data_IF_097271074541
#
_entry.id   IF_097271074541
#
_cell.length_a   1.000
_cell.length_b   1.000
_cell.length_c   1.000
_cell.angle_alpha   90.00
_cell.angle_beta   90.00
_cell.angle_gamma   90.00
#
_symmetry.space_group_name_H-M   'P 1'
#
loop_
_entity.id
_entity.type
_entity.pdbx_description
1 polymer ?
#
# COMPACT_ATOMS: atom_id res chain seq x y z
N UNK A 1 2.13 -22.17 4.69
CA UNK A 1 1.40 -23.39 3.58
C UNK A 1 2.60 -23.53 2.34
N UNK A 2 2.80 -24.88 2.09
CA UNK A 2 3.64 -25.34 0.99
C UNK A 2 2.58 -26.20 0.34
N UNK A 3 2.60 -26.01 -1.11
CA UNK A 3 1.65 -26.46 -2.09
C UNK A 3 2.32 -27.89 -2.55
N UNK A 4 1.07 -28.89 -2.18
CA UNK A 4 1.48 -30.12 -2.31
C UNK A 4 1.78 -30.31 -3.92
N UNK A 5 2.57 -31.77 -3.75
CA UNK A 5 2.77 -32.52 -5.19
C UNK A 5 2.23 -32.42 -5.96
N UNK A 6 0.70 -32.68 -5.62
CA UNK A 6 -0.20 -32.67 -6.37
C UNK A 6 -1.04 -31.66 -6.48
N UNK A 7 -0.77 -30.52 -5.96
CA UNK A 7 -1.37 -28.70 -6.73
C UNK A 7 -0.02 -28.79 -7.55
N UNK A 8 1.10 -29.14 -7.56
CA UNK A 8 1.95 -29.08 -8.35
C UNK A 8 1.99 -29.80 -10.03
N UNK A 9 1.46 -30.68 -10.00
CA UNK A 9 1.15 -31.11 -11.23
C UNK A 9 -0.14 -30.72 -12.20
N UNK A 10 -1.15 -30.19 -11.10
CA UNK A 10 -2.82 -29.96 -11.91
C UNK A 10 -1.99 -28.37 -12.37
N UNK A 11 -1.72 -27.98 -11.49
CA UNK A 11 -1.23 -26.62 -12.46
C UNK A 11 0.03 -26.88 -13.22
N UNK A 12 0.63 -27.78 -13.55
CA UNK A 12 2.16 -28.12 -14.48
C UNK A 12 0.81 -28.39 -15.64
N UNK A 13 -0.39 -28.86 -15.81
CA UNK A 13 -1.28 -29.31 -16.60
C UNK A 13 -2.05 -28.10 -17.07
N UNK A 14 -2.09 -27.14 -16.61
CA UNK A 14 -2.91 -25.95 -17.13
C UNK A 14 -2.42 -25.68 -18.80
N UNK A 15 -2.97 -26.03 -20.02
CA UNK A 15 -2.71 -25.21 -21.17
C UNK A 15 -2.65 -23.25 -21.20
N UNK A 16 -1.16 -22.86 -20.35
CA UNK A 16 -1.87 -21.40 -20.32
C UNK A 16 -0.45 -20.89 -21.33
N UNK A 17 -0.86 -21.14 -22.54
CA UNK A 17 -0.23 -21.13 -24.20
C UNK A 17 -0.35 -19.39 -25.08
N UNK A 18 -0.98 -18.62 -23.83
CA UNK A 18 -0.97 -17.64 -24.63
C UNK A 18 -0.68 -16.25 -22.96
N UNK A 19 -0.80 -14.94 -23.44
CA UNK A 19 -0.64 -13.64 -22.85
C UNK A 19 -2.06 -13.68 -22.50
N UNK A 20 -3.00 -14.10 -23.61
CA UNK A 20 -4.36 -13.54 -22.84
C UNK A 20 -4.92 -14.75 -21.38
N UNK A 21 -4.43 -16.46 -21.57
CA UNK A 21 -4.82 -16.68 -20.49
C UNK A 21 -3.80 -16.51 -19.32
N UNK A 22 -2.60 -15.97 -19.84
CA UNK A 22 -1.93 -15.73 -18.35
C UNK A 22 -2.36 -14.53 -17.61
N UNK A 23 -2.91 -12.96 -18.10
CA UNK A 23 -4.01 -12.39 -17.62
C UNK A 23 -4.62 -12.92 -16.63
N UNK A 24 -5.93 -14.00 -17.58
CA UNK A 24 -6.93 -14.76 -17.36
C UNK A 24 -6.62 -15.30 -15.36
N UNK A 25 -5.61 -16.11 -15.79
CA UNK A 25 -5.09 -16.32 -14.26
C UNK A 25 -4.21 -15.25 -13.38
N UNK A 26 -3.67 -14.45 -13.98
CA UNK A 26 -3.81 -13.51 -13.16
C UNK A 26 -5.06 -12.67 -12.56
N UNK A 27 -5.72 -12.17 -13.01
CA UNK A 27 -6.68 -11.84 -12.28
C UNK A 27 -7.44 -12.63 -11.61
N UNK A 28 -7.43 -13.63 -11.78
CA UNK A 28 -8.44 -14.86 -10.98
C UNK A 28 -7.49 -14.69 -9.52
N UNK A 29 -6.28 -14.75 -9.98
CA UNK A 29 -5.35 -15.28 -8.31
C UNK A 29 -5.56 -13.81 -7.41
N UNK A 30 -5.58 -12.47 -8.03
CA UNK A 30 -5.57 -10.92 -7.67
C UNK A 30 -7.15 -10.48 -7.08
N UNK A 31 -8.17 -11.38 -7.81
CA UNK A 31 -9.54 -11.44 -7.44
C UNK A 31 -9.86 -12.60 -6.28
N UNK A 32 -9.12 -13.68 -6.13
CA UNK A 32 -9.03 -14.51 -5.07
C UNK A 32 -8.77 -13.80 -3.66
N UNK A 33 -7.03 -13.46 -3.54
CA UNK A 33 -6.67 -12.59 -2.77
C UNK A 33 -7.54 -11.14 -2.28
N UNK A 34 -7.96 -10.66 -2.85
CA UNK A 34 -9.32 -9.86 -2.12
C UNK A 34 -10.08 -10.85 -1.36
N UNK A 35 -11.07 -11.66 -1.92
CA UNK A 35 -12.33 -12.38 -1.33
C UNK A 35 -11.83 -13.40 -0.59
N UNK A 36 -10.14 -13.77 -0.43
CA UNK A 36 -10.03 -14.72 0.44
C UNK A 36 -8.72 -14.26 1.34
N UNK A 37 -8.78 -13.77 1.92
CA UNK A 37 -7.81 -13.38 2.63
C UNK A 37 -6.89 -13.67 3.99
N UNK A 38 -7.58 -15.03 3.93
CA UNK A 38 -6.76 -15.98 5.05
C UNK A 38 -5.94 -16.86 4.04
N UNK A 39 -6.41 -16.76 3.11
CA UNK A 39 -5.33 -17.60 1.87
C UNK A 39 -4.18 -16.80 1.15
N UNK A 40 -4.11 -15.94 1.51
CA UNK A 40 -3.27 -15.05 0.87
C UNK A 40 -1.67 -15.92 0.77
N UNK A 41 -1.53 -16.56 1.95
CA UNK A 41 -0.03 -17.28 1.71
C UNK A 41 0.41 -18.56 0.39
N UNK A 42 -0.93 -18.56 0.62
CA UNK A 42 -1.27 -19.75 -0.83
C UNK A 42 -1.36 -18.90 -2.04
N UNK A 43 -1.94 -18.26 -2.41
CA UNK A 43 -1.48 -17.41 -3.21
C UNK A 43 -0.27 -17.19 -3.59
N UNK A 44 0.47 -16.19 -2.97
CA UNK A 44 1.63 -16.61 -2.93
C UNK A 44 2.62 -17.11 -2.86
N UNK A 45 2.33 -18.33 -2.49
CA UNK A 45 3.11 -19.39 -2.85
C UNK A 45 2.94 -19.94 -4.20
N UNK A 46 1.48 -19.92 -4.50
CA UNK A 46 1.44 -20.08 -5.87
C UNK A 46 2.30 -19.07 -7.20
N UNK A 47 2.11 -17.68 -6.80
CA UNK A 47 2.84 -16.99 -7.63
C UNK A 47 4.45 -17.46 -7.87
N UNK A 48 4.99 -17.78 -6.67
CA UNK A 48 6.27 -18.29 -6.69
C UNK A 48 6.52 -19.91 -7.48
N UNK A 49 5.80 -20.38 -7.40
CA UNK A 49 5.82 -21.66 -8.66
C UNK A 49 5.59 -21.91 -9.96
N UNK A 50 4.11 -21.18 -10.08
CA UNK A 50 4.25 -20.28 -11.87
C UNK A 50 5.20 -20.20 -12.71
N UNK A 51 6.38 -19.24 -12.25
CA UNK A 51 7.66 -19.15 -13.22
C UNK A 51 8.06 -20.91 -13.31
N UNK A 52 8.44 -21.49 -13.11
CA UNK A 52 8.93 -22.67 -12.46
C UNK A 52 8.17 -23.77 -13.60
N UNK A 53 7.09 -23.74 -13.26
CA UNK A 53 5.58 -24.33 -14.03
C UNK A 53 5.98 -23.83 -15.71
N UNK A 54 5.75 -22.77 -15.45
CA UNK A 54 5.77 -22.62 -17.65
C UNK A 54 7.17 -21.98 -18.38
N UNK A 55 8.22 -22.70 -17.51
CA UNK A 55 9.62 -22.09 -18.30
C UNK A 55 9.66 -22.48 -19.55
N UNK A 56 9.40 -24.45 -19.86
CA UNK A 56 8.89 -24.38 -21.35
C UNK A 56 7.91 -24.03 -21.95
N UNK A 57 6.76 -22.84 -21.55
CA UNK A 57 6.33 -22.45 -22.49
C UNK A 57 6.68 -20.91 -22.62
N UNK A 58 7.55 -20.22 -21.80
CA UNK A 58 8.48 -19.06 -21.98
C UNK A 58 9.39 -19.34 -23.71
N UNK A 59 9.81 -20.72 -23.69
CA UNK A 59 10.44 -20.98 -24.87
C UNK A 59 10.02 -20.82 -26.34
N UNK A 60 9.17 -21.58 -26.08
CA UNK A 60 7.97 -21.69 -26.75
C UNK A 60 7.36 -20.60 -27.08
N UNK A 61 6.25 -20.39 -26.60
CA UNK A 61 5.13 -18.97 -26.77
C UNK A 61 5.70 -17.48 -26.55
N UNK A 62 7.07 -17.31 -25.97
CA UNK A 62 7.65 -15.99 -25.48
C UNK A 62 7.17 -15.43 -23.97
N UNK A 63 6.04 -16.22 -23.65
CA UNK A 63 5.34 -15.40 -22.42
C UNK A 63 6.23 -15.51 -21.28
N UNK A 64 6.43 -14.55 -20.32
CA UNK A 64 7.54 -14.38 -19.49
C UNK A 64 6.80 -13.52 -18.00
N UNK A 65 6.22 -14.93 -17.50
CA UNK A 65 5.60 -14.84 -15.98
C UNK A 65 5.80 -14.13 -15.33
N UNK A 66 7.05 -13.49 -15.05
CA UNK A 66 7.34 -12.20 -14.34
C UNK A 66 6.79 -11.08 -14.56
N UNK A 67 7.17 -11.14 -16.06
CA UNK A 67 7.06 -9.46 -17.14
C UNK A 67 5.07 -9.40 -16.75
N UNK A 68 4.21 -10.64 -16.79
CA UNK A 68 2.81 -10.52 -16.60
C UNK A 68 2.43 -10.56 -15.24
N UNK A 69 3.36 -11.13 -14.43
CA UNK A 69 2.86 -10.57 -12.93
C UNK A 69 3.38 -8.94 -12.91
N UNK A 70 4.29 -8.48 -13.28
CA UNK A 70 5.07 -7.22 -13.13
C UNK A 70 3.83 -5.67 -13.91
N UNK A 71 3.11 -6.48 -14.80
CA UNK A 71 2.31 -5.55 -15.93
C UNK A 71 1.00 -5.40 -14.70
N UNK A 72 0.58 -6.66 -13.71
CA UNK A 72 -0.53 -6.77 -13.68
C UNK A 72 -0.56 -6.15 -12.30
N UNK A 73 0.78 -6.13 -11.53
CA UNK A 73 0.74 -5.41 -10.22
C UNK A 73 0.85 -3.40 -10.55
N UNK A 74 1.75 -3.45 -11.69
CA UNK A 74 1.56 -1.89 -12.16
C UNK A 74 -0.08 -1.33 -12.38
N UNK A 75 -0.93 -2.19 -13.25
CA UNK A 75 -2.20 -1.95 -13.57
C UNK A 75 -2.93 -2.11 -12.13
N UNK A 76 -3.20 -2.32 -11.06
CA UNK A 76 -3.37 -2.22 -10.32
C UNK A 76 -2.98 -1.06 -9.51
N UNK A 77 -1.70 -1.04 -9.35
CA UNK A 77 -1.24 0.24 -8.57
C UNK A 77 -1.66 1.64 -9.81
N UNK A 78 -2.26 1.57 -10.53
CA UNK A 78 -2.38 2.86 -11.17
C UNK A 78 -3.79 2.88 -11.17
N UNK A 79 -4.86 1.70 -11.35
CA UNK A 79 -6.05 1.69 -10.99
C UNK A 79 -6.79 2.80 -9.75
N UNK A 80 -7.65 3.23 -10.57
CA UNK A 80 -8.10 4.32 -9.52
C UNK A 80 -8.86 3.63 -8.33
N UNK A 81 -8.70 3.95 -7.63
CA UNK A 81 -9.60 2.99 -6.14
C UNK A 81 -10.51 3.16 -6.41
N UNK A 82 -11.72 4.05 -6.98
CA UNK A 82 -13.22 4.21 -6.89
C UNK A 82 -13.57 3.73 -8.72
N UNK A 83 -12.53 3.41 -9.41
CA UNK A 83 -13.03 2.76 -10.85
C UNK A 83 -14.11 1.96 -10.93
N UNK A 84 -14.44 0.90 -9.89
CA UNK A 84 -15.45 0.56 -9.92
C UNK A 84 -16.92 0.74 -9.12
N UNK A 85 -16.60 2.35 -8.73
CA UNK A 85 -17.97 2.89 -8.25
C UNK A 85 -18.76 3.56 -8.87
N UNK A 86 -20.04 3.41 -9.66
CA UNK A 86 -20.52 4.21 -10.29
C UNK A 86 -21.26 5.30 -9.58
N UNK A 87 -20.59 6.23 -9.57
CA UNK A 87 -21.27 7.89 -8.62
C UNK A 87 -22.27 8.72 -9.71
N UNK A 88 -22.34 8.32 -10.84
CA UNK A 88 -23.06 9.01 -11.61
C UNK A 88 -24.64 8.11 -11.44
N UNK A 89 -24.82 7.20 -11.04
CA UNK A 89 -26.09 6.11 -11.16
C UNK A 89 -26.61 6.57 -9.56
N UNK A 90 -25.42 6.69 -8.91
CA UNK A 90 -25.89 6.79 -7.42
C UNK A 90 -26.01 8.20 -7.28
N UNK A 91 -25.57 9.11 -8.19
CA UNK A 91 -26.18 10.48 -7.89
C UNK A 91 -27.12 10.96 -8.20
N UNK A 92 -27.97 9.77 -9.71
CA UNK A 92 -29.34 9.86 -10.16
C UNK A 92 -30.34 9.83 -9.15
N UNK A 93 -30.04 8.55 -8.47
CA UNK A 93 -30.76 7.83 -6.98
C UNK A 93 -31.45 8.43 -5.93
N UNK A 94 -30.02 9.66 -5.92
CA UNK A 94 -30.11 10.52 -4.66
C UNK A 94 -31.05 11.78 -5.03
N UNK A 95 -31.15 11.70 -6.33
CA UNK A 95 -32.18 13.42 -6.97
C UNK A 95 -33.56 12.90 -7.02
N UNK A 96 -34.05 11.98 -7.09
CA UNK A 96 -34.98 11.05 -7.24
C UNK A 96 -36.16 10.24 -6.24
N UNK A 97 -35.16 10.06 -5.14
CA UNK A 97 -35.92 9.36 -4.14
C UNK A 97 -36.43 9.88 -3.12
N UNK A 98 -37.02 10.78 -2.45
CA UNK A 98 -37.42 11.68 -1.55
C UNK A 98 -37.56 10.47 -0.08
N UNK A 99 -37.89 9.31 -0.33
CA UNK A 99 -37.65 8.19 1.13
C UNK A 99 -35.94 7.44 1.24
N UNK A 100 -35.26 7.21 0.20
CA UNK A 100 -34.51 6.35 0.03
C UNK A 100 -33.19 7.00 0.52
N UNK A 101 -32.93 8.18 0.89
CA UNK A 101 -31.65 9.19 1.01
C UNK A 101 -30.34 8.41 2.31
N UNK A 102 -31.41 7.90 2.91
CA UNK A 102 -30.10 6.84 4.08
C UNK A 102 -29.94 6.22 3.91
N UNK A 103 -30.64 5.27 2.92
CA UNK A 103 -29.90 3.97 2.74
C UNK A 103 -28.69 3.95 1.33
N UNK A 104 -29.32 4.46 0.39
CA UNK A 104 -28.77 5.27 -0.96
C UNK A 104 -26.90 5.59 0.04
N UNK A 105 -27.35 6.47 0.66
CA UNK A 105 -26.22 6.91 1.54
C UNK A 105 -25.24 5.82 1.66
N UNK A 106 -25.78 4.80 2.43
CA UNK A 106 -25.37 3.76 3.37
C UNK A 106 -24.37 3.14 2.55
N UNK A 107 -25.53 2.48 1.45
CA UNK A 107 -24.47 1.93 0.23
C UNK A 107 -23.33 2.53 -0.69
N UNK A 108 -23.51 3.65 -0.50
CA UNK A 108 -22.46 4.50 -1.41
C UNK A 108 -21.28 4.03 -0.40
N UNK A 109 -21.44 4.57 1.04
CA UNK A 109 -20.34 4.48 1.97
C UNK A 109 -19.79 2.94 2.22
N UNK A 110 -20.72 1.92 2.06
CA UNK A 110 -19.76 0.61 2.11
C UNK A 110 -19.60 0.20 0.43
N UNK A 111 -19.66 1.06 -0.66
CA UNK A 111 -18.96 0.26 -1.83
C UNK A 111 -17.36 1.38 -1.92
N UNK A 112 -17.49 2.39 -1.60
CA UNK A 112 -16.39 3.19 -1.09
C UNK A 112 -15.47 2.54 -0.33
N UNK A 113 -16.06 2.07 0.85
CA UNK A 113 -15.46 1.09 1.92
C UNK A 113 -14.42 -0.42 1.61
N UNK A 114 -15.39 -0.81 0.43
CA UNK A 114 -15.04 -2.17 0.27
C UNK A 114 -13.95 -2.19 -1.36
N UNK A 115 -13.84 -0.69 -1.70
CA UNK A 115 -13.27 -0.41 -2.62
C UNK A 115 -11.61 -0.45 -2.21
N UNK A 116 -11.83 0.65 -0.86
CA UNK A 116 -10.79 1.00 -0.11
C UNK A 116 -9.85 -0.41 0.37
N UNK A 117 -10.93 -1.11 0.79
CA UNK A 117 -10.95 -2.54 1.40
C UNK A 117 -9.95 -3.74 0.35
N UNK A 118 -10.64 -3.55 -0.78
CA UNK A 118 -10.01 -4.26 -2.16
C UNK A 118 -8.59 -3.95 -2.62
N UNK A 119 -8.31 -2.69 -2.35
CA UNK A 119 -7.06 -1.70 -2.35
C UNK A 119 -5.89 -2.15 -1.46
N UNK A 120 -6.79 -1.78 -0.58
CA UNK A 120 -5.51 -2.57 0.46
C UNK A 120 -5.23 -3.70 0.64
N UNK A 121 -6.10 -4.68 0.60
CA UNK A 121 -5.39 -6.57 0.07
C UNK A 121 -4.14 -6.21 -1.17
N UNK A 122 -4.93 -5.82 -2.40
CA UNK A 122 -3.75 -5.93 -3.43
C UNK A 122 -2.43 -5.09 -3.20
N UNK A 123 -2.42 -3.87 -2.71
CA UNK A 123 -1.39 -3.04 -2.08
C UNK A 123 -0.46 -3.96 -0.81
N UNK A 124 -1.11 -4.83 -0.13
CA UNK A 124 -0.18 -5.76 0.66
C UNK A 124 0.29 -6.85 -0.01
N UNK A 125 -0.69 -7.80 -1.36
CA UNK A 125 -0.23 -8.56 -1.88
C UNK A 125 1.15 -8.49 -2.62
N UNK A 126 1.00 -7.38 -3.61
CA UNK A 126 2.40 -6.52 -4.26
C UNK A 126 3.50 -6.22 -3.06
N UNK A 127 3.41 -5.96 -1.94
CA UNK A 127 4.21 -5.95 -1.35
C UNK A 127 5.03 -7.14 -0.65
N UNK A 128 4.18 -8.52 -0.62
CA UNK A 128 4.77 -10.26 -0.51
C UNK A 128 5.15 -10.26 -2.03
N UNK A 129 4.69 -10.36 -3.27
CA UNK A 129 4.89 -10.18 -4.55
C UNK A 129 6.62 -9.61 -4.53
N UNK A 130 6.92 -8.44 -4.07
CA UNK A 130 8.41 -7.64 -3.95
C UNK A 130 8.98 -8.27 -3.20
N UNK A 131 8.58 -9.01 -2.31
CA UNK A 131 9.77 -10.10 -1.10
C UNK A 131 10.06 -11.12 -1.88
N UNK A 132 9.36 -11.61 -2.74
CA UNK A 132 9.46 -12.92 -3.56
C UNK A 132 9.97 -12.59 -4.26
N UNK A 133 11.01 -11.46 -4.96
CA UNK A 133 11.30 -11.19 -6.11
C UNK A 133 10.63 -11.03 -7.27
N UNK A 134 9.07 -11.15 -7.53
CA UNK A 134 8.49 -11.31 -8.37
C UNK A 134 7.81 -9.57 -8.85
N UNK A 135 8.09 -8.56 -7.89
CA UNK A 135 8.03 -6.99 -8.36
C UNK A 135 9.03 -6.62 -8.01
N UNK A 136 9.34 -5.60 -8.60
CA UNK A 136 10.83 -5.00 -8.54
C UNK A 136 10.49 -3.32 -7.72
N UNK A 137 11.57 -3.07 -7.62
CA UNK A 137 11.87 -1.66 -6.57
C UNK A 137 11.09 -0.65 -7.21
N UNK A 138 10.90 -0.61 -8.71
CA UNK A 138 10.29 0.87 -9.18
C UNK A 138 8.84 0.76 -9.43
N UNK A 139 8.15 -0.32 -9.09
CA UNK A 139 7.03 -0.76 -8.74
C UNK A 139 6.63 -0.02 -7.15
N UNK A 140 7.73 -0.53 -6.29
CA UNK A 140 7.41 -0.39 -4.69
C UNK A 140 7.42 1.10 -4.64
N UNK A 141 8.39 1.73 -5.08
CA UNK A 141 8.38 3.20 -5.38
C UNK A 141 6.95 4.40 -5.77
N UNK A 142 6.68 3.18 -7.10
CA UNK A 142 5.21 3.50 -7.01
C UNK A 142 4.38 3.38 -5.99
N UNK A 143 3.97 2.12 -6.14
CA UNK A 143 2.94 2.15 -4.67
C UNK A 143 2.96 3.07 -3.70
N UNK A 144 4.23 3.18 -3.08
CA UNK A 144 4.67 4.18 -1.88
C UNK A 144 4.39 5.48 -2.06
N UNK A 145 4.62 6.16 -3.45
CA UNK A 145 4.25 7.69 -3.99
C UNK A 145 2.64 7.57 -3.79
N UNK A 146 2.11 6.50 -4.26
CA UNK A 146 0.22 6.63 -4.55
C UNK A 146 -0.25 6.74 -2.82
N UNK A 147 0.77 5.69 -1.92
CA UNK A 147 -0.36 5.63 -0.88
C UNK A 147 -0.03 6.74 -0.35
N UNK A 148 1.39 7.53 -0.33
CA UNK A 148 1.50 8.72 0.39
C UNK A 148 0.21 10.08 0.06
N UNK A 149 0.46 9.95 -1.36
CA UNK A 149 -0.55 10.97 -2.12
C UNK A 149 -1.99 10.60 -1.32
N UNK A 150 -2.30 9.85 -1.42
CA UNK A 150 -3.80 9.54 -1.02
C UNK A 150 -3.60 9.76 0.32
N UNK A 151 -3.10 9.23 1.07
CA UNK A 151 -3.30 9.53 2.71
C UNK A 151 -3.41 10.97 2.90
N UNK A 152 -1.95 11.88 2.01
CA UNK A 152 -2.16 13.28 2.30
C UNK A 152 -3.55 13.94 2.25
N UNK A 153 -3.96 13.93 0.59
CA UNK A 153 -4.97 14.02 0.72
C UNK A 153 -6.47 13.57 1.38
N UNK A 154 -6.41 12.58 2.00
CA UNK A 154 -7.36 11.99 2.73
C UNK A 154 -7.19 12.96 3.94
N UNK A 155 -6.54 13.35 4.30
CA UNK A 155 -6.08 13.89 5.53
C UNK A 155 -6.30 14.92 6.00
N UNK A 156 -5.96 15.87 4.32
CA UNK A 156 -6.61 16.96 3.94
C UNK A 156 -8.08 16.99 4.00
N UNK A 157 -8.76 16.16 3.65
CA UNK A 157 -10.42 16.10 3.34
C UNK A 157 -10.49 16.14 4.46
N UNK A 158 -10.26 15.32 5.29
CA UNK A 158 -10.94 15.14 7.19
C UNK A 158 -10.64 16.39 7.99
N UNK A 159 -9.76 17.27 7.71
CA UNK A 159 -8.93 18.55 8.44
C UNK A 159 -9.94 19.44 8.01
N UNK A 160 -10.25 19.54 6.88
CA UNK A 160 -11.25 20.87 6.04
C UNK A 160 -12.65 20.61 6.66
N UNK A 161 -13.27 22.00 7.64
CA UNK A 161 -14.66 21.85 8.70
C UNK A 161 -15.67 21.75 7.83
N UNK A 162 -15.80 21.57 6.23
CA UNK A 162 -16.45 21.98 5.37
C UNK A 162 -17.81 20.74 5.10
N UNK A 163 -17.29 19.23 5.70
CA UNK A 163 -18.04 18.06 5.27
C UNK A 163 -17.75 17.27 6.68
N UNK A 164 -19.02 17.82 7.15
CA UNK A 164 -18.84 16.95 8.74
C UNK A 164 -19.73 15.49 8.35
N UNK A 165 -20.11 15.29 7.12
CA UNK A 165 -20.12 13.56 6.84
C UNK A 165 -19.15 13.02 5.95
N UNK A 166 -18.18 13.81 5.64
CA UNK A 166 -17.13 12.96 4.69
C UNK A 166 -16.25 12.53 5.95
N UNK A 167 -16.16 13.07 7.23
CA UNK A 167 -15.48 11.97 8.20
C UNK A 167 -16.09 11.02 8.65
N UNK A 168 -17.51 10.59 8.52
CA UNK A 168 -17.85 8.86 8.62
C UNK A 168 -17.25 8.04 7.14
N UNK A 169 -16.99 8.89 5.76
CA UNK A 169 -16.55 8.49 4.97
C UNK A 169 -15.32 8.02 4.81
N UNK A 170 -14.24 9.07 5.71
CA UNK A 170 -12.71 9.09 5.67
C UNK A 170 -12.19 8.22 6.71
N UNK A 171 -12.36 7.05 6.88
CA UNK A 171 -12.15 6.17 8.37
C UNK A 171 -10.80 5.26 7.32
N UNK A 172 -10.39 5.74 6.22
CA UNK A 172 -9.94 4.68 4.90
C UNK A 172 -7.88 5.26 5.77
N UNK A 173 -7.78 4.04 6.28
CA UNK A 173 -6.14 4.28 6.86
C UNK A 173 -4.78 4.01 5.95
N UNK A 174 -5.39 4.59 4.89
CA UNK A 174 -3.81 4.92 3.56
C UNK A 174 -2.57 4.88 4.38
N UNK A 175 -2.80 5.94 5.21
CA UNK A 175 -1.34 5.97 6.13
C UNK A 175 -0.62 4.74 6.67
N UNK A 176 -2.00 3.84 7.09
CA UNK A 176 -1.56 2.54 8.14
C UNK A 176 -1.61 1.31 6.81
N UNK A 177 -2.50 1.43 5.87
CA UNK A 177 -1.29 0.69 4.37
C UNK A 177 -0.43 0.90 4.13
N UNK A 178 -0.03 2.20 4.32
CA UNK A 178 1.61 2.65 3.61
C UNK A 178 2.62 2.49 4.52
N UNK A 179 2.29 2.89 6.11
CA UNK A 179 2.98 1.92 7.44
C UNK A 179 3.49 0.75 7.64
N UNK A 180 2.45 -0.15 6.93
CA UNK A 180 2.20 -1.48 6.87
C UNK A 180 3.53 -1.85 5.80
N UNK A 181 3.23 -1.30 4.77
CA UNK A 181 4.01 -1.64 3.60
C UNK A 181 5.54 -1.47 3.88
N UNK A 182 5.60 -0.03 4.00
CA UNK A 182 7.64 0.41 4.50
C UNK A 182 7.71 -0.76 5.27
N UNK A 183 7.25 -0.94 6.59
CA UNK A 183 7.42 -1.65 7.85
C UNK A 183 8.12 -3.62 7.18
N UNK A 184 7.26 -3.82 6.09
CA UNK A 184 7.28 -5.09 5.69
C UNK A 184 8.45 -5.33 4.69
N UNK A 185 8.45 -4.24 3.76
CA UNK A 185 9.40 -4.31 2.34
C UNK A 185 10.79 -2.94 2.56
N UNK A 186 10.83 -2.37 3.66
CA UNK A 186 11.74 -1.55 4.11
C UNK A 186 13.26 -1.82 4.48
N UNK A 187 13.30 -2.91 4.43
CA UNK A 187 14.96 -3.74 4.89
C UNK A 187 15.34 -3.77 3.74
N UNK A 188 14.53 -4.33 2.60
CA UNK A 188 14.80 -4.69 1.19
C UNK A 188 14.88 -3.92 0.39
N UNK A 189 14.07 -2.85 0.57
CA UNK A 189 14.07 -1.86 -0.20
C UNK A 189 15.01 -0.69 -0.29
N UNK A 190 15.57 -0.22 0.89
CA UNK A 190 16.84 0.54 1.08
C UNK A 190 17.81 -0.68 0.93
N UNK A 191 18.07 -1.85 0.81
CA UNK A 191 19.06 -2.74 0.39
C UNK A 191 19.26 -2.48 -1.20
N UNK A 192 18.18 -2.37 -2.02
CA UNK A 192 18.11 -2.28 -3.10
C UNK A 192 18.43 -1.23 -3.83
N UNK A 193 18.07 -0.20 -2.71
CA UNK A 193 18.41 1.41 -3.18
C UNK A 193 19.66 1.40 -3.29
N UNK A 194 20.25 0.96 -2.66
CA UNK A 194 22.01 1.34 -1.94
C UNK A 194 22.48 0.84 -3.12
N UNK A 195 22.48 -0.31 -4.10
CA UNK A 195 22.73 -0.81 -4.73
C UNK A 195 23.03 -0.20 -6.61
N UNK A 196 21.31 0.52 -6.84
CA UNK A 196 21.52 0.95 -7.60
C UNK A 196 22.07 2.27 -8.04
N UNK A 197 23.38 2.39 -8.91
CA UNK A 197 24.41 2.84 -9.72
C UNK A 197 23.99 4.48 -9.34
N UNK A 198 22.48 4.59 -9.72
CA UNK A 198 22.18 6.09 -10.40
C UNK A 198 21.87 6.97 -8.77
N UNK A 199 22.22 6.40 -7.59
CA UNK A 199 21.71 6.51 -6.88
C UNK A 199 20.45 7.42 -6.46
N UNK A 200 19.62 7.40 -7.54
CA UNK A 200 18.45 8.48 -7.47
C UNK A 200 16.88 7.95 -6.54
N UNK A 201 16.86 6.29 -6.78
CA UNK A 201 15.90 5.48 -5.76
C UNK A 201 16.56 6.08 -4.41
N UNK A 202 17.77 5.79 -3.62
CA UNK A 202 17.67 6.62 -2.33
C UNK A 202 17.49 7.60 -2.13
N UNK A 203 17.70 8.75 -2.98
CA UNK A 203 17.37 10.56 -2.65
C UNK A 203 15.91 10.09 -2.53
N UNK A 204 14.73 9.33 -3.79
CA UNK A 204 13.47 9.43 -3.60
C UNK A 204 12.71 8.93 -2.85
N UNK A 205 13.12 7.47 -2.02
CA UNK A 205 13.04 7.05 -0.55
C UNK A 205 12.96 8.05 0.48
N UNK A 206 14.22 8.46 0.34
CA UNK A 206 14.83 9.93 1.35
C UNK A 206 13.72 10.93 1.52
N UNK A 207 12.98 11.14 0.34
CA UNK A 207 12.26 12.38 0.44
C UNK A 207 10.89 11.82 0.67
N UNK A 208 9.74 10.43 0.24
CA UNK A 208 9.24 9.75 0.98
C UNK A 208 9.30 9.83 2.45
N UNK A 209 10.48 9.64 2.86
CA UNK A 209 10.36 9.65 4.14
C UNK A 209 10.07 10.99 5.28
N UNK A 210 10.89 11.85 4.24
CA UNK A 210 10.45 13.50 4.87
C UNK A 210 9.14 13.96 4.35
N UNK A 211 8.83 13.18 3.26
CA UNK A 211 7.12 13.52 3.38
C UNK A 211 6.25 13.03 4.34
N UNK A 212 6.56 11.90 4.72
CA UNK A 212 5.86 10.72 5.63
C UNK A 212 5.87 12.28 7.50
N UNK A 213 6.71 12.64 7.46
CA UNK A 213 7.05 13.39 8.49
C UNK A 213 5.72 14.85 8.27
N UNK A 214 5.86 14.96 7.40
CA UNK A 214 4.89 16.31 6.99
C UNK A 214 3.26 15.56 7.20
N UNK A 215 2.78 14.43 6.90
CA UNK A 215 1.65 13.43 6.80
C UNK A 215 1.38 13.36 8.04
N UNK A 216 2.69 13.03 9.60
CA UNK A 216 2.58 12.98 10.69
C UNK A 216 1.50 14.36 11.36
N UNK A 217 1.98 15.55 10.95
CA UNK A 217 1.59 16.77 11.30
C UNK A 217 0.03 17.05 11.06
N UNK A 218 -0.57 16.47 10.05
CA UNK A 218 -1.62 16.53 9.91
C UNK A 218 -2.61 14.95 10.38
N UNK A 219 -2.29 14.01 10.76
CA UNK A 219 -2.33 12.90 11.30
C UNK A 219 -3.07 13.02 12.85
N UNK A 220 -4.27 11.66 13.23
CA UNK A 220 -4.60 11.92 14.43
C UNK A 220 -3.43 11.05 15.61
N UNK A 221 -3.68 10.66 16.58
CA UNK A 221 -3.02 10.00 17.11
C UNK A 221 -2.34 8.71 16.85
N UNK A 222 -3.24 7.62 16.19
CA UNK A 222 -3.29 6.33 15.93
C UNK A 222 -1.78 6.57 14.69
N UNK A 223 -2.66 7.51 13.63
CA UNK A 223 -1.86 7.73 12.26
C UNK A 223 0.15 8.18 12.63
N UNK A 224 0.16 9.24 13.48
CA UNK A 224 1.18 9.64 13.95
C UNK A 224 2.07 8.41 14.38
N UNK A 225 1.69 7.96 15.38
CA UNK A 225 2.32 6.85 16.00
C UNK A 225 2.59 5.63 14.60
N UNK A 226 1.97 5.14 14.09
CA UNK A 226 2.21 4.09 12.80
C UNK A 226 3.51 4.92 11.68
N UNK A 227 3.46 5.99 11.94
CA UNK A 227 4.53 6.60 11.07
C UNK A 227 5.72 6.95 11.81
N UNK A 228 5.30 7.38 13.16
CA UNK A 228 7.02 7.25 14.10
C UNK A 228 7.48 5.61 13.97
N UNK A 229 6.40 5.19 14.81
CA UNK A 229 7.23 3.25 14.08
C UNK A 229 7.98 3.26 13.53
N UNK A 230 7.86 3.60 11.79
CA UNK A 230 8.15 3.37 11.08
C UNK A 230 9.42 4.21 10.70
N UNK A 231 9.49 5.41 11.06
CA UNK A 231 10.87 6.39 11.09
C UNK A 231 12.03 5.68 11.77
N UNK A 232 11.22 4.81 13.33
CA UNK A 232 12.44 4.18 14.13
C UNK A 232 12.61 2.97 13.94
N UNK A 233 11.75 1.99 12.70
CA UNK A 233 12.38 1.21 12.34
C UNK A 233 13.60 1.16 11.21
N UNK A 234 13.31 2.51 10.82
CA UNK A 234 14.40 2.87 9.18
C UNK A 234 15.97 3.51 10.39
N UNK A 235 15.58 3.97 11.68
CA UNK A 235 16.69 4.96 11.94
C UNK A 235 17.38 4.19 12.32
N UNK A 236 16.73 2.69 13.15
CA UNK A 236 17.47 1.06 13.90
C UNK A 236 18.06 0.22 12.53
N UNK A 237 18.06 0.91 11.50
CA UNK A 237 18.69 0.26 9.97
C UNK A 237 17.98 -1.72 10.33
N UNK A 238 16.07 -1.33 10.08
CA UNK A 238 15.27 -2.19 10.13
C UNK A 238 15.40 -3.66 11.46
N UNK A 239 16.09 -3.23 11.99
CA UNK A 239 16.27 -4.30 13.14
C UNK A 239 14.55 -4.05 14.14
N UNK A 240 14.15 -4.99 13.86
CA UNK A 240 12.84 -5.18 14.96
C UNK A 240 13.30 -5.42 16.41
N UNK A 241 13.30 -4.54 17.40
CA UNK A 241 13.23 -4.77 18.56
C UNK A 241 12.09 -4.85 19.13
N UNK A 242 11.97 -6.13 19.92
CA UNK A 242 10.39 -6.31 20.54
C UNK A 242 10.05 -5.41 21.89
N UNK A 243 10.81 -3.76 22.28
CA UNK A 243 10.88 -3.08 23.42
C UNK A 243 9.78 -1.94 23.02
N UNK A 244 8.42 -2.44 23.55
CA UNK A 244 7.67 -0.70 23.55
C UNK A 244 8.34 0.31 24.53
N UNK A 245 9.20 -0.17 25.47
CA UNK A 245 9.53 1.30 26.00
C UNK A 245 10.21 2.41 25.66
N UNK A 246 10.59 2.30 24.29
CA UNK A 246 11.28 2.94 23.30
C UNK A 246 10.42 4.34 22.48
N UNK A 247 9.63 3.74 22.46
CA UNK A 247 8.66 4.75 21.60
C UNK A 247 7.89 6.11 22.52
N UNK A 248 7.95 5.89 24.17
CA UNK A 248 7.25 6.70 24.67
C UNK A 248 8.83 8.18 24.80
N UNK A 249 10.10 7.48 24.95
CA UNK A 249 11.34 7.95 24.98
C UNK A 249 11.74 8.65 23.71
N UNK A 250 11.00 8.55 22.80
CA UNK A 250 11.11 9.43 21.36
C UNK A 250 10.05 10.47 21.26
N UNK A 251 8.90 10.00 21.46
CA UNK A 251 7.65 11.17 21.66
C UNK A 251 8.32 12.10 22.49
N UNK A 252 8.81 11.80 23.68
CA UNK A 252 9.42 12.93 24.58
C UNK A 252 10.86 13.57 23.78
N UNK A 253 12.10 13.06 23.36
CA UNK A 253 13.14 13.23 22.63
C UNK A 253 12.42 14.57 21.30
N UNK A 254 11.37 13.78 20.62
CA UNK A 254 11.30 14.76 19.39
C UNK A 254 10.15 16.24 19.98
N UNK A 255 9.48 15.61 21.01
CA UNK A 255 8.92 16.76 22.01
C UNK A 255 9.92 18.12 22.07
N UNK A 256 11.07 17.06 22.98
CA UNK A 256 12.14 18.37 23.49
C UNK A 256 12.93 18.75 22.46
N UNK A 257 12.81 18.39 21.05
CA UNK A 257 13.56 18.59 20.22
C UNK A 257 12.88 20.47 19.82
N UNK A 258 11.35 20.09 19.41
CA UNK A 258 10.43 21.04 19.40
C UNK A 258 10.42 21.96 20.41
N UNK A 259 10.28 22.00 21.74
CA UNK A 259 10.04 22.93 22.94
C UNK A 259 12.02 23.40 22.77
N UNK A 260 13.00 22.89 22.48
CA UNK A 260 14.37 23.79 21.98
C UNK A 260 14.03 24.22 20.91
N UNK A 261 13.99 24.10 19.71
CA UNK A 261 13.61 25.03 18.81
C UNK A 261 12.61 26.08 19.24
N UNK A 262 11.58 25.93 19.65
CA UNK A 262 10.89 27.24 20.20
C UNK A 262 11.31 28.40 21.14
N UNK A 263 12.30 27.46 21.58
CA UNK A 263 12.25 28.54 22.73
C UNK A 263 13.90 29.15 22.52
N UNK A 264 14.67 28.97 21.30
CA UNK A 264 16.08 29.60 20.93
C UNK A 264 15.45 30.27 19.44
N UNK A 265 14.35 29.88 19.00
CA UNK A 265 13.28 30.90 17.90
C UNK A 265 13.28 32.23 18.85
N UNK A 266 12.55 31.54 19.90
CA UNK A 266 12.24 33.21 20.74
C UNK A 266 13.39 34.18 21.52
N UNK A 267 14.22 33.57 21.65
CA UNK A 267 15.65 34.00 22.51
C UNK A 267 16.31 34.84 21.01
N UNK A 268 16.17 34.46 19.69
CA UNK A 268 16.39 35.01 18.99
C UNK A 268 15.51 37.13 18.94
N UNK A 269 14.74 36.67 19.02
CA UNK A 269 13.91 37.69 18.89
C UNK A 269 14.28 38.89 19.96
N UNK A 270 14.92 38.44 21.06
CA UNK A 270 15.32 39.60 22.49
C UNK A 270 17.25 39.81 22.29
N UNK A 271 17.40 39.40 20.56
CA UNK A 271 18.88 39.54 20.49
C UNK A 271 18.89 41.02 19.42
N UNK A 272 17.68 41.24 18.75
CA UNK A 272 17.61 42.21 17.92
C UNK A 272 16.95 43.43 18.63
#
# INVERSE_FOLDING_TARGET
MSLTIKDKEQIAGLEINSDAKMDVLLDVIFTEVVDQPYHHATYLALCRLLPCCFEKIREISGVNFIESIRKKCLEEVLADTYDSVDFQSIQMEISTSEGSHMNIRNNLTQMMHDAVSKRDKIMKFIADLYLEDLADINLMICLIARLLREGKDELRIRNTRLLGEAKRITKYNCVECLCNVICKVGSKLEKEARYDESCNTLKTLSHYFAELIQVSRLGDHNEKCSIMQVLLLREKGWQKENDFSYLEKISCRLEAKRIRQRFYGRLNIYQT
#
